data_IF_269360040536
#
_entry.id   IF_269360040536
#
_cell.length_a   1.000
_cell.length_b   1.000
_cell.length_c   1.000
_cell.angle_alpha   90.00
_cell.angle_beta   90.00
_cell.angle_gamma   90.00
#
_symmetry.space_group_name_H-M   'P 1'
#
loop_
_entity.id
_entity.type
_entity.pdbx_description
1 polymer ?
#
# COMPACT_ATOMS: atom_id res chain seq x y z
N UNK A 1 52.60 21.64 6.17
CA UNK A 1 51.51 21.77 6.98
C UNK A 1 52.07 22.32 8.47
N UNK A 2 52.29 23.20 8.82
CA UNK A 2 52.60 23.95 10.29
C UNK A 2 51.66 23.51 11.59
N UNK A 3 52.34 23.37 12.65
CA UNK A 3 52.10 22.54 13.75
C UNK A 3 50.89 23.77 14.60
N UNK A 4 49.83 23.15 15.10
CA UNK A 4 48.53 24.16 15.38
C UNK A 4 49.41 24.81 17.22
N UNK A 5 49.25 26.04 17.29
CA UNK A 5 49.43 26.55 18.47
C UNK A 5 48.24 26.27 19.81
N UNK A 6 48.86 26.27 21.00
CA UNK A 6 47.80 25.67 21.85
C UNK A 6 47.43 27.26 22.71
N UNK A 7 46.30 27.75 22.52
CA UNK A 7 45.93 29.06 23.14
C UNK A 7 45.80 29.16 24.95
N UNK A 8 45.77 29.99 25.52
CA UNK A 8 46.36 30.36 26.97
C UNK A 8 45.33 29.71 27.83
N UNK A 9 45.78 28.87 28.75
CA UNK A 9 44.49 28.34 29.84
C UNK A 9 44.87 29.71 30.58
N UNK A 10 43.49 30.62 31.47
CA UNK A 10 43.62 31.45 31.85
C UNK A 10 43.31 30.68 34.03
N UNK A 11 44.37 30.52 34.79
CA UNK A 11 44.46 30.08 36.11
C UNK A 11 43.28 30.92 36.87
N UNK A 12 42.34 30.03 37.52
CA UNK A 12 41.74 30.52 38.66
C UNK A 12 42.17 30.11 39.84
N UNK A 13 42.30 31.53 40.56
CA UNK A 13 43.00 31.72 42.29
C UNK A 13 42.68 33.20 42.66
N UNK A 14 41.80 33.50 43.39
CA UNK A 14 41.32 32.71 44.87
C UNK A 14 40.97 34.12 45.29
N UNK A 15 39.72 33.74 46.42
CA UNK A 15 39.40 33.76 47.74
C UNK A 15 39.92 34.87 48.44
N UNK A 16 38.57 35.76 48.75
CA UNK A 16 38.74 36.48 50.10
C UNK A 16 37.77 37.42 50.26
N UNK A 17 36.49 36.48 51.19
CA UNK A 17 35.77 36.94 52.52
C UNK A 17 35.71 38.09 52.32
N UNK A 18 34.28 38.82 53.01
CA UNK A 18 33.13 38.67 53.40
C UNK A 18 32.50 39.92 53.52
N UNK A 19 30.93 39.06 53.64
CA UNK A 19 30.11 40.27 54.46
C UNK A 19 28.75 39.90 54.27
N UNK A 20 27.64 39.29 55.19
CA UNK A 20 26.42 39.35 55.54
C UNK A 20 25.62 39.10 54.26
N UNK A 21 24.75 37.51 54.76
CA UNK A 21 23.35 37.42 54.51
C UNK A 21 22.67 37.76 55.21
N UNK A 22 21.48 38.00 54.42
CA UNK A 22 20.23 37.57 55.02
C UNK A 22 19.34 36.40 54.10
N UNK A 23 18.62 35.51 54.46
CA UNK A 23 17.87 34.23 54.13
C UNK A 23 16.94 34.75 53.67
N UNK A 24 16.58 33.82 52.36
CA UNK A 24 15.50 33.57 51.81
C UNK A 24 15.31 32.54 50.76
N UNK A 25 15.25 31.46 51.00
CA UNK A 25 14.95 30.26 50.52
C UNK A 25 14.08 30.80 48.64
N UNK A 26 15.19 30.28 47.90
CA UNK A 26 14.07 30.12 46.37
C UNK A 26 15.40 29.00 45.80
N UNK A 27 14.88 27.70 45.52
CA UNK A 27 15.47 26.98 44.91
C UNK A 27 15.69 27.11 43.06
N UNK A 28 16.80 27.04 43.56
CA UNK A 28 17.55 27.21 41.81
C UNK A 28 17.56 26.07 40.77
N UNK A 29 16.01 26.11 40.09
CA UNK A 29 15.80 25.55 39.37
C UNK A 29 16.63 25.67 38.16
N UNK A 30 16.96 24.50 37.85
CA UNK A 30 18.02 24.68 36.93
C UNK A 30 17.37 24.62 35.13
N UNK A 31 17.29 26.21 34.76
CA UNK A 31 16.59 26.16 33.75
C UNK A 31 17.40 25.77 32.51
N UNK A 32 17.36 24.63 31.76
CA UNK A 32 18.04 24.35 30.60
C UNK A 32 17.57 25.00 29.50
N UNK A 33 16.79 25.88 29.71
CA UNK A 33 16.67 27.09 28.19
C UNK A 33 17.19 28.44 28.53
N UNK A 34 18.04 29.04 28.04
CA UNK A 34 18.18 29.93 27.89
C UNK A 34 17.47 31.29 27.39
N UNK A 35 16.27 30.60 26.67
CA UNK A 35 14.94 31.92 26.11
C UNK A 35 14.41 32.28 26.87
N UNK A 36 14.18 33.43 27.61
CA UNK A 36 13.62 33.88 28.28
C UNK A 36 12.19 33.74 28.02
N UNK A 37 11.57 33.56 29.20
CA UNK A 37 10.04 33.16 29.20
C UNK A 37 9.28 34.67 28.95
N UNK A 38 8.62 34.58 27.39
CA UNK A 38 8.40 35.68 26.96
C UNK A 38 7.17 36.14 27.73
N UNK A 39 6.70 37.26 28.29
CA UNK A 39 5.51 37.44 29.09
C UNK A 39 4.07 37.61 28.13
N UNK A 40 4.32 38.09 27.08
CA UNK A 40 3.53 38.17 26.22
C UNK A 40 3.04 37.19 25.43
N UNK A 41 2.50 36.91 24.74
CA UNK A 41 1.77 36.01 23.31
C UNK A 41 2.75 37.00 22.01
N UNK A 42 3.28 36.07 21.06
CA UNK A 42 3.35 36.71 19.91
C UNK A 42 2.55 37.10 19.15
N UNK A 43 2.61 37.92 18.26
CA UNK A 43 1.76 37.88 17.11
C UNK A 43 0.98 37.16 16.18
N UNK A 44 2.11 36.23 15.96
CA UNK A 44 1.62 34.86 15.00
C UNK A 44 0.96 34.19 15.94
N UNK A 45 1.17 33.87 17.01
CA UNK A 45 0.74 32.95 18.22
C UNK A 45 -1.08 33.73 18.69
N UNK A 46 -0.91 35.08 18.31
CA UNK A 46 -2.55 35.89 18.51
C UNK A 46 -3.11 35.03 17.25
N UNK A 47 -2.72 35.59 16.24
CA UNK A 47 -3.26 35.20 14.90
C UNK A 47 -3.97 33.79 14.72
N UNK A 48 -3.10 33.13 15.20
CA UNK A 48 -3.13 31.48 15.06
C UNK A 48 -4.62 30.96 16.40
N UNK A 49 -4.49 31.76 17.69
CA UNK A 49 -6.06 31.58 18.52
C UNK A 49 -7.05 32.14 17.95
N UNK A 50 -6.51 33.53 17.32
CA UNK A 50 -7.96 34.06 16.70
C UNK A 50 -8.48 33.22 15.94
N UNK A 51 -7.76 32.25 14.79
CA UNK A 51 -8.28 31.14 14.00
C UNK A 51 -8.57 30.05 14.44
N UNK A 52 -8.14 29.72 15.82
CA UNK A 52 -8.57 28.59 16.01
C UNK A 52 -10.07 28.76 16.78
N UNK A 53 -10.10 29.83 17.15
CA UNK A 53 -11.25 30.18 18.25
C UNK A 53 -12.40 30.42 17.37
N UNK A 54 -12.29 30.40 15.91
CA UNK A 54 -13.07 31.36 15.03
C UNK A 54 -13.75 29.83 14.81
N UNK A 55 -15.33 29.92 13.37
CA UNK A 55 -16.03 28.81 13.71
C UNK A 55 -15.70 27.66 12.95
N UNK A 56 -14.37 27.85 11.68
CA UNK A 56 -13.56 27.38 10.92
C UNK A 56 -12.88 26.64 11.89
N UNK A 57 -12.10 27.27 13.05
CA UNK A 57 -11.54 26.20 13.88
C UNK A 57 -11.90 25.56 14.88
N UNK A 58 -12.94 25.91 15.68
CA UNK A 58 -13.91 25.37 16.02
C UNK A 58 -14.67 23.82 15.62
N UNK A 59 -14.81 24.50 14.74
CA UNK A 59 -15.63 22.97 13.27
C UNK A 59 -14.98 22.07 13.39
N UNK A 60 -13.67 22.01 13.66
CA UNK A 60 -13.01 21.10 13.48
C UNK A 60 -12.43 20.46 15.01
N UNK A 61 -12.40 20.61 15.80
CA UNK A 61 -12.10 20.52 17.21
C UNK A 61 -12.99 19.27 17.56
N UNK A 62 -14.18 19.14 16.98
CA UNK A 62 -15.33 17.98 17.47
C UNK A 62 -15.17 17.30 15.95
N UNK A 63 -15.36 15.88 16.11
CA UNK A 63 -16.15 15.34 14.88
C UNK A 63 -16.93 15.31 14.21
N UNK A 64 -17.19 16.08 13.16
CA UNK A 64 -19.15 15.94 12.28
C UNK A 64 -18.80 14.55 11.86
N UNK A 65 -19.82 14.10 11.66
CA UNK A 65 -20.61 12.98 11.85
C UNK A 65 -20.32 12.25 10.02
N UNK A 66 -18.66 12.88 9.57
CA UNK A 66 -18.67 12.62 8.40
C UNK A 66 -16.95 13.41 8.15
N UNK A 67 -17.26 13.78 6.90
CA UNK A 67 -15.49 14.44 6.35
C UNK A 67 -15.77 15.79 6.63
N UNK A 68 -14.99 16.29 7.36
CA UNK A 68 -14.36 17.59 7.80
C UNK A 68 -12.97 18.27 7.36
N UNK A 69 -13.09 18.76 6.21
CA UNK A 69 -11.61 19.06 5.42
C UNK A 69 -11.27 20.46 5.62
N UNK A 70 -10.35 20.76 5.66
CA UNK A 70 -10.25 22.83 5.28
C UNK A 70 -10.70 23.07 3.49
N UNK A 71 -10.69 21.96 2.64
CA UNK A 71 -10.60 22.40 1.50
C UNK A 71 -12.14 22.81 1.14
N UNK A 72 -12.42 23.61 -0.01
CA UNK A 72 -13.69 23.73 -0.09
C UNK A 72 -14.85 22.65 -0.84
N UNK A 73 -14.34 21.81 -1.30
CA UNK A 73 -15.46 20.66 -0.70
C UNK A 73 -15.27 19.24 0.27
N UNK A 74 -16.35 18.45 0.32
CA UNK A 74 -16.15 17.83 1.49
C UNK A 74 -15.55 16.66 1.60
N UNK A 75 -14.69 16.30 0.18
CA UNK A 75 -13.69 15.57 -0.25
C UNK A 75 -12.48 15.93 -0.59
N UNK A 76 -12.43 16.99 -0.04
CA UNK A 76 -10.93 17.67 -0.57
C UNK A 76 -9.82 17.96 0.80
N UNK A 77 -8.83 17.14 1.03
CA UNK A 77 -8.29 17.37 2.77
C UNK A 77 -7.71 18.89 2.18
N UNK A 78 -6.94 18.83 1.31
CA UNK A 78 -6.14 20.10 1.09
C UNK A 78 -6.42 21.27 0.44
N UNK A 79 -6.65 21.97 0.50
CA UNK A 79 -7.24 23.28 -0.18
C UNK A 79 -6.70 23.74 -1.56
N UNK A 80 -5.60 23.36 -1.29
CA UNK A 80 -4.02 24.11 -2.49
C UNK A 80 -4.45 23.00 -3.21
N UNK A 81 -4.79 21.80 -3.13
CA UNK A 81 -4.56 20.59 -4.03
C UNK A 81 -5.54 19.81 -4.59
N UNK A 82 -6.53 20.30 -5.69
CA UNK A 82 -8.15 19.70 -6.17
C UNK A 82 -7.61 18.68 -6.63
N UNK A 83 -6.53 17.90 -6.75
CA UNK A 83 -6.68 16.57 -7.49
C UNK A 83 -6.55 15.54 -6.09
N UNK A 84 -6.31 16.07 -5.36
CA UNK A 84 -5.97 14.31 -4.05
C UNK A 84 -7.57 14.72 -3.43
N UNK A 85 -7.99 13.58 -3.65
CA UNK A 85 -9.63 13.59 -2.59
C UNK A 85 -9.59 12.64 -1.73
N UNK A 86 -10.42 12.22 -0.76
CA UNK A 86 -10.51 11.52 -0.13
C UNK A 86 -11.86 10.72 -0.54
N UNK A 87 -11.17 9.56 -1.11
CA UNK A 87 -11.94 8.21 -1.48
C UNK A 87 -12.58 7.61 -0.14
N UNK A 88 -14.08 7.10 -0.31
CA UNK A 88 -14.67 6.89 0.56
C UNK A 88 -14.32 5.05 0.89
N UNK A 89 -14.52 4.81 2.17
CA UNK A 89 -13.70 3.51 2.73
C UNK A 89 -14.88 2.31 2.73
N UNK A 90 -14.37 1.28 2.87
CA UNK A 90 -15.60 -0.13 3.21
C UNK A 90 -16.18 0.03 4.72
N UNK A 91 -17.15 0.24 4.51
CA UNK A 91 -17.83 -0.21 6.29
C UNK A 91 -17.80 -1.79 6.65
N UNK A 92 -17.55 -0.98 7.92
CA UNK A 92 -17.93 -2.53 8.79
C UNK A 92 -18.31 -3.71 8.25
N UNK A 93 -19.69 -3.42 7.96
CA UNK A 93 -20.69 -4.60 7.90
C UNK A 93 -20.35 -4.94 6.25
N UNK A 94 -20.30 -4.24 5.55
CA UNK A 94 -19.59 -4.65 3.62
C UNK A 94 -17.94 -5.55 4.28
N UNK A 95 -17.61 -5.01 4.85
CA UNK A 95 -15.91 -6.11 5.29
C UNK A 95 -16.30 -7.00 5.70
N UNK A 96 -17.63 -7.75 6.49
CA UNK A 96 -17.48 -8.89 6.97
C UNK A 96 -18.68 -9.46 6.20
N UNK A 97 -19.54 -8.77 5.25
CA UNK A 97 -20.24 -9.51 4.08
C UNK A 97 -18.66 -9.67 3.16
N UNK A 98 -17.74 -9.15 2.88
CA UNK A 98 -17.06 -9.91 1.65
C UNK A 98 -16.43 -11.14 1.83
N UNK A 99 -16.29 -11.10 3.69
CA UNK A 99 -15.70 -12.14 3.65
C UNK A 99 -16.39 -13.56 4.05
N UNK A 100 -17.64 -13.23 4.13
CA UNK A 100 -18.58 -14.25 4.50
C UNK A 100 -19.10 -14.71 2.71
N UNK A 101 -18.94 -14.20 1.95
CA UNK A 101 -18.25 -14.39 0.49
C UNK A 101 -17.63 -15.34 0.26
N UNK A 102 -16.63 -14.80 0.44
CA UNK A 102 -15.34 -15.32 -0.06
C UNK A 102 -14.97 -16.94 1.15
N UNK A 103 -15.00 -16.80 2.11
CA UNK A 103 -14.88 -18.11 3.45
C UNK A 103 -16.10 -18.84 3.36
N UNK A 104 -17.59 -18.30 3.57
CA UNK A 104 -18.71 -19.40 3.83
C UNK A 104 -18.94 -19.80 2.58
N UNK A 105 -19.38 -18.77 1.44
CA UNK A 105 -20.05 -19.70 0.35
C UNK A 105 -18.88 -19.80 -0.46
N UNK A 106 -17.62 -19.28 -0.59
CA UNK A 106 -16.66 -19.95 -0.91
C UNK A 106 -16.53 -19.46 -3.01
N UNK A 107 -17.22 -18.11 -3.11
CA UNK A 107 -17.12 -17.63 -4.10
C UNK A 107 -15.47 -16.99 -5.22
N UNK A 108 -15.67 -16.95 -6.12
CA UNK A 108 -14.32 -16.78 -6.45
C UNK A 108 -13.86 -15.19 -6.11
N UNK A 109 -12.60 -14.97 -5.88
CA UNK A 109 -12.54 -13.53 -5.16
C UNK A 109 -13.06 -12.68 -6.53
N UNK A 110 -12.55 -12.98 -8.06
CA UNK A 110 -12.92 -12.44 -8.99
C UNK A 110 -14.76 -11.86 -9.54
N UNK A 111 -15.29 -13.04 -8.53
CA UNK A 111 -17.02 -12.47 -8.55
C UNK A 111 -17.69 -11.69 -7.71
N UNK A 112 -16.68 -11.46 -6.48
CA UNK A 112 -17.16 -10.89 -5.67
C UNK A 112 -16.06 -9.76 -5.94
N UNK A 113 -15.41 -9.43 -6.40
CA UNK A 113 -14.85 -7.97 -7.15
C UNK A 113 -15.69 -7.41 -7.90
N UNK A 114 -16.56 -8.00 -8.98
CA UNK A 114 -17.02 -7.95 -10.21
C UNK A 114 -18.48 -7.45 -9.44
N UNK A 115 -19.24 -8.10 -8.53
CA UNK A 115 -20.65 -7.81 -8.17
C UNK A 115 -20.32 -6.32 -7.36
N UNK A 116 -19.41 -6.97 -6.03
CA UNK A 116 -19.16 -5.32 -5.51
C UNK A 116 -18.56 -3.94 -5.77
N UNK A 117 -18.38 -4.33 -6.83
CA UNK A 117 -17.06 -3.38 -7.89
C UNK A 117 -15.94 -2.93 -6.55
N UNK A 118 -15.51 -3.94 -6.43
CA UNK A 118 -14.29 -3.13 -5.31
C UNK A 118 -12.58 -4.14 -5.79
N UNK A 119 -11.62 -3.61 -6.09
CA UNK A 119 -10.70 -4.34 -6.61
C UNK A 119 -10.40 -5.64 -5.74
N UNK A 120 -9.89 -6.72 -6.83
CA UNK A 120 -9.48 -8.04 -6.33
C UNK A 120 -8.02 -7.80 -5.16
N UNK A 121 -7.75 -6.90 -5.49
CA UNK A 121 -5.87 -7.02 -4.75
C UNK A 121 -7.03 -6.19 -3.07
N UNK A 122 -7.77 -5.73 -3.31
CA UNK A 122 -8.77 -4.93 -1.81
C UNK A 122 -9.38 -5.76 -1.34
N UNK A 123 -9.83 -6.73 -1.89
CA UNK A 123 -11.27 -8.05 -1.52
C UNK A 123 -9.63 -8.93 -0.83
N UNK A 124 -8.22 -9.13 -1.43
CA UNK A 124 -7.65 -10.10 -0.87
C UNK A 124 -7.67 -9.56 0.16
N UNK A 125 -7.44 -8.10 0.25
CA UNK A 125 -6.89 -7.93 1.36
C UNK A 125 -7.68 -7.54 2.67
N UNK A 126 -9.19 -7.21 2.22
CA UNK A 126 -9.83 -7.24 3.63
C UNK A 126 -9.90 -8.73 4.23
N UNK A 127 -9.96 -9.81 3.09
CA UNK A 127 -10.22 -11.10 3.73
C UNK A 127 -9.22 -11.59 4.77
N UNK A 128 -7.50 -11.40 4.37
CA UNK A 128 -6.72 -11.13 4.85
C UNK A 128 -7.04 -10.68 6.67
N UNK A 129 -6.91 -9.33 6.42
CA UNK A 129 -7.35 -8.78 7.83
C UNK A 129 -8.12 -9.11 8.95
N UNK A 130 -9.19 -9.51 8.19
CA UNK A 130 -10.74 -9.97 8.63
C UNK A 130 -9.92 -11.41 9.18
N UNK A 131 -9.21 -12.46 8.84
CA UNK A 131 -8.76 -13.45 9.61
C UNK A 131 -7.77 -13.43 10.86
N UNK A 132 -7.15 -12.28 10.57
CA UNK A 132 -5.89 -11.59 11.75
C UNK A 132 -7.66 -11.15 12.75
N UNK A 133 -8.50 -10.30 12.61
CA UNK A 133 -9.45 -10.29 13.83
C UNK A 133 -9.92 -11.15 14.16
N UNK A 134 -10.61 -12.47 13.26
CA UNK A 134 -11.32 -13.22 13.90
C UNK A 134 -9.88 -14.14 15.32
N UNK A 135 -8.96 -14.32 14.65
CA UNK A 135 -7.59 -15.18 15.79
C UNK A 135 -7.41 -14.25 16.43
N UNK A 136 -7.48 -12.93 16.55
CA UNK A 136 -7.33 -12.11 18.07
C UNK A 136 -8.87 -12.23 19.01
N UNK A 137 -9.71 -12.52 18.33
CA UNK A 137 -10.69 -12.59 19.05
C UNK A 137 -10.91 -13.87 19.11
N UNK A 138 -9.93 -14.85 19.19
CA UNK A 138 -9.83 -16.18 19.28
C UNK A 138 -8.85 -16.10 20.75
N UNK A 139 -8.42 -15.25 20.27
CA UNK A 139 -6.78 -15.35 21.26
C UNK A 139 -7.25 -14.69 22.36
N UNK A 140 -8.66 -14.45 22.38
CA UNK A 140 -9.35 -13.26 23.67
C UNK A 140 -8.47 -11.49 23.79
N UNK A 141 -8.18 -11.10 22.54
CA UNK A 141 -7.04 -9.82 22.80
C UNK A 141 -8.09 -8.80 22.34
N UNK A 142 -8.23 -8.12 23.18
CA UNK A 142 -9.13 -6.25 23.14
C UNK A 142 -9.19 -5.85 21.71
N UNK A 143 -10.21 -5.80 21.08
CA UNK A 143 -10.33 -5.19 19.95
C UNK A 143 -9.94 -3.79 20.21
N UNK A 144 -9.48 -2.71 19.41
CA UNK A 144 -9.71 -0.88 19.56
C UNK A 144 -11.10 -0.34 19.05
N UNK A 145 -11.69 -0.91 19.14
CA UNK A 145 -13.17 -0.72 18.73
C UNK A 145 -13.89 0.75 19.07
N UNK A 146 -13.01 1.81 20.04
CA UNK A 146 -13.69 3.21 20.39
C UNK A 146 -13.11 3.61 19.35
N UNK A 147 -11.83 3.33 19.54
CA UNK A 147 -10.59 4.14 18.06
C UNK A 147 -11.03 4.09 16.74
N UNK A 148 -11.39 2.27 16.09
CA UNK A 148 -12.10 2.37 15.02
C UNK A 148 -13.11 3.43 14.75
N UNK A 149 -14.29 3.06 15.32
CA UNK A 149 -15.80 3.97 15.42
C UNK A 149 -15.51 5.17 15.39
N UNK A 150 -14.69 5.80 16.34
CA UNK A 150 -14.36 7.38 16.12
C UNK A 150 -13.35 7.97 14.68
N UNK A 151 -12.33 6.98 14.63
CA UNK A 151 -11.98 7.25 12.56
C UNK A 151 -12.80 7.24 11.80
N UNK A 152 -13.46 6.37 11.95
CA UNK A 152 -15.04 6.02 10.56
C UNK A 152 -15.66 6.51 10.64
N UNK A 153 -16.16 7.00 11.69
CA UNK A 153 -17.37 8.69 11.45
C UNK A 153 -16.43 9.67 10.61
N UNK A 154 -15.32 10.17 11.13
CA UNK A 154 -14.93 11.05 10.28
C UNK A 154 -14.48 11.19 8.60
N UNK A 155 -14.41 9.45 8.22
CA UNK A 155 -13.86 9.09 6.61
C UNK A 155 -15.57 8.88 5.94
N UNK A 156 -15.49 9.21 4.92
CA UNK A 156 -16.71 8.79 4.04
C UNK A 156 -17.03 7.24 3.58
N UNK A 157 -17.95 7.08 3.74
CA UNK A 157 -17.95 5.67 3.51
C UNK A 157 -19.37 4.84 2.52
N UNK A 158 -18.42 3.77 2.01
CA UNK A 158 -19.48 3.15 1.19
C UNK A 158 -19.92 1.78 1.80
N UNK A 159 -21.32 1.52 1.86
CA UNK A 159 -21.63 0.52 2.30
C UNK A 159 -22.52 -0.25 1.12
N UNK A 160 -22.42 -1.59 1.13
CA UNK A 160 -23.13 -2.26 0.04
C UNK A 160 -24.39 -2.96 0.76
N UNK A 161 -25.13 -3.21 -0.09
CA UNK A 161 -26.22 -3.99 0.24
C UNK A 161 -26.66 -4.63 -1.30
N UNK A 162 -27.26 -5.95 -0.80
CA UNK A 162 -27.26 -6.97 -2.00
C UNK A 162 -28.81 -6.68 -2.70
N UNK A 163 -28.83 -6.62 -3.65
CA UNK A 163 -30.19 -6.58 -4.51
C UNK A 163 -30.39 -5.09 -4.97
N UNK A 164 -29.53 -4.42 -4.36
CA UNK A 164 -30.23 -2.83 -4.30
C UNK A 164 -28.80 -2.07 -5.71
N UNK A 165 -29.38 -1.52 -6.04
CA UNK A 165 -28.31 -0.57 -7.34
C UNK A 165 -27.38 0.55 -6.50
N UNK A 166 -25.92 -0.08 -5.94
CA UNK A 166 -24.91 0.41 -5.32
C UNK A 166 -23.57 1.73 -6.49
N UNK A 167 -23.47 2.55 -5.75
CA UNK A 167 -22.26 3.05 -6.27
C UNK A 167 -21.11 1.86 -6.04
N UNK A 168 -20.29 2.19 -7.18
CA UNK A 168 -19.18 1.36 -7.29
C UNK A 168 -18.26 1.84 -6.82
N UNK A 169 -17.26 0.90 -5.79
CA UNK A 169 -16.95 1.17 -4.81
C UNK A 169 -15.51 2.12 -5.18
N UNK A 170 -14.77 1.72 -6.46
CA UNK A 170 -13.60 1.79 -7.28
C UNK A 170 -13.65 1.83 -8.80
N UNK A 171 -13.13 1.98 -9.64
CA UNK A 171 -12.80 0.79 -10.94
C UNK A 171 -11.95 0.11 -11.09
N UNK A 172 -12.50 -1.61 -10.90
CA UNK A 172 -12.13 -2.67 -11.13
C UNK A 172 -11.44 -2.37 -12.53
N UNK A 173 -11.59 -2.10 -13.63
CA UNK A 173 -11.08 -2.36 -14.97
C UNK A 173 -9.60 -1.27 -15.41
N UNK A 174 -9.02 -1.12 -14.16
CA UNK A 174 -7.88 -0.01 -13.99
C UNK A 174 -6.81 -0.91 -14.61
N UNK A 175 -5.98 -0.80 -16.50
CA UNK A 175 -4.81 -1.46 -16.38
C UNK A 175 -3.92 -0.11 -15.98
N UNK A 176 -2.18 -0.49 -15.70
CA UNK A 176 -1.27 -0.22 -16.11
C UNK A 176 -1.01 0.13 -17.19
N UNK A 177 -0.59 1.80 -17.23
CA UNK A 177 -0.15 2.20 -18.41
C UNK A 177 1.54 1.38 -18.60
N UNK A 178 1.67 0.74 -19.84
CA UNK A 178 3.22 0.19 -19.95
C UNK A 178 3.85 0.96 -20.57
N UNK A 179 5.46 1.15 -20.49
CA UNK A 179 6.14 2.11 -20.85
C UNK A 179 5.93 2.34 -22.40
N UNK A 180 5.89 1.04 -23.38
CA UNK A 180 6.06 0.87 -24.62
C UNK A 180 5.31 1.47 -25.24
N UNK A 181 3.97 1.53 -24.86
CA UNK A 181 2.51 2.58 -24.82
C UNK A 181 2.47 3.55 -24.60
N UNK A 182 3.92 4.31 -24.40
CA UNK A 182 3.37 6.10 -24.10
C UNK A 182 4.33 6.36 -25.46
N UNK A 183 4.23 5.96 -26.41
CA UNK A 183 4.82 6.52 -27.61
C UNK A 183 3.49 7.01 -28.25
N UNK A 184 3.98 7.98 -28.95
CA UNK A 184 2.81 8.77 -30.02
C UNK A 184 3.41 7.99 -31.18
N UNK A 185 2.41 6.96 -31.92
CA UNK A 185 2.77 6.32 -33.08
C UNK A 185 1.39 6.71 -34.07
N UNK A 186 2.07 7.43 -35.37
CA UNK A 186 0.98 6.87 -36.45
C UNK A 186 1.12 6.14 -37.74
N UNK A 187 0.57 5.03 -37.07
CA UNK A 187 1.16 3.51 -38.13
C UNK A 187 0.41 3.94 -39.48
N UNK A 188 1.18 4.10 -40.95
CA UNK A 188 0.54 4.42 -42.04
C UNK A 188 -0.42 3.07 -42.78
N UNK A 189 -1.49 2.65 -42.30
CA UNK A 189 -2.04 1.72 -42.86
C UNK A 189 -2.67 1.78 -44.49
N UNK A 190 -3.36 0.71 -44.69
CA UNK A 190 -4.44 0.77 -45.64
C UNK A 190 -5.82 1.32 -45.64
N UNK A 191 -5.91 2.19 -46.94
CA UNK A 191 -7.56 2.80 -46.60
C UNK A 191 -8.87 1.55 -45.61
N UNK A 192 -8.56 1.18 -46.36
CA UNK A 192 -9.80 -0.37 -46.14
C UNK A 192 -9.13 -1.35 -45.01
N UNK A 193 -8.50 -0.86 -44.60
CA UNK A 193 -7.92 -1.94 -43.45
C UNK A 193 -8.84 -1.60 -42.00
N UNK A 194 -9.22 -2.66 -41.56
CA UNK A 194 -10.00 -2.65 -40.15
C UNK A 194 -8.25 -2.61 -39.02
N UNK A 195 -8.07 -1.51 -38.42
CA UNK A 195 -7.27 -1.78 -37.54
C UNK A 195 -7.62 -2.14 -36.01
N UNK A 196 -7.97 -3.23 -35.47
CA UNK A 196 -7.93 -3.77 -33.67
C UNK A 196 -7.20 -3.09 -33.05
N UNK A 197 -7.75 -3.46 -31.62
CA UNK A 197 -7.12 -3.12 -30.48
C UNK A 197 -5.24 -4.04 -30.73
N UNK A 198 -6.04 -5.26 -30.92
CA UNK A 198 -4.48 -6.67 -31.17
C UNK A 198 -3.28 -5.84 -32.10
N UNK A 199 -4.24 -5.09 -33.69
CA UNK A 199 -2.74 -4.64 -34.47
C UNK A 199 -2.32 -3.44 -33.62
N UNK A 200 -3.20 -2.79 -33.00
CA UNK A 200 -2.46 -1.43 -31.89
C UNK A 200 -1.24 -2.29 -31.04
N UNK A 201 -1.75 -3.24 -30.45
CA UNK A 201 -0.63 -3.38 -29.40
C UNK A 201 0.35 -4.28 -30.48
N UNK A 202 0.64 -4.57 -31.29
CA UNK A 202 1.62 -5.40 -32.21
C UNK A 202 2.11 -4.16 -32.63
N UNK A 203 1.17 -2.87 -33.19
CA UNK A 203 1.95 -1.70 -33.46
C UNK A 203 3.12 -1.15 -32.38
N UNK A 204 2.80 -0.91 -31.39
CA UNK A 204 3.54 -0.90 -29.77
C UNK A 204 4.97 -1.90 -30.25
N UNK A 205 4.68 -2.77 -29.79
CA UNK A 205 5.55 -4.28 -29.69
C UNK A 205 4.95 -5.28 -30.06
N UNK A 206 6.07 -6.25 -30.33
CA UNK A 206 5.59 -7.61 -31.17
C UNK A 206 4.85 -8.37 -29.70
N UNK A 207 5.58 -8.72 -28.76
CA UNK A 207 4.60 -9.23 -27.68
C UNK A 207 4.16 -8.36 -26.87
N UNK A 208 3.55 -7.41 -27.47
CA UNK A 208 2.32 -6.18 -26.55
C UNK A 208 1.04 -7.37 -26.35
N UNK A 209 0.73 -7.39 -25.50
CA UNK A 209 -0.96 -7.69 -25.24
C UNK A 209 -1.92 -6.55 -25.36
N UNK A 210 -2.85 -6.66 -25.82
CA UNK A 210 -3.83 -5.91 -26.29
C UNK A 210 -4.69 -5.56 -24.80
N UNK A 211 -5.42 -4.02 -24.87
CA UNK A 211 -5.96 -3.87 -23.44
C UNK A 211 -6.45 -5.01 -22.95
N UNK A 212 -8.00 -5.73 -23.83
CA UNK A 212 -8.65 -6.23 -23.10
C UNK A 212 -7.97 -7.64 -22.50
N UNK A 213 -6.83 -8.14 -23.16
CA UNK A 213 -5.98 -9.21 -22.16
C UNK A 213 -5.45 -8.70 -21.11
N UNK A 214 -5.27 -7.63 -20.95
CA UNK A 214 -4.32 -7.17 -20.03
C UNK A 214 -5.20 -6.78 -18.71
N UNK A 215 -6.43 -6.53 -18.84
CA UNK A 215 -7.65 -6.28 -17.61
C UNK A 215 -7.44 -7.70 -16.84
N UNK A 216 -7.12 -6.86 -15.32
CA UNK A 216 -7.67 -7.51 -14.14
C UNK A 216 -8.53 -8.75 -14.39
N UNK A 217 -9.68 -8.83 -15.23
CA UNK A 217 -10.94 -9.25 -14.89
C UNK A 217 -11.14 -9.50 -16.80
N UNK A 218 -10.69 -10.22 -17.52
CA UNK A 218 -10.87 -10.76 -19.14
C UNK A 218 -12.51 -11.30 -19.19
N UNK A 219 -12.73 -11.84 -17.58
CA UNK A 219 -13.86 -12.86 -18.45
C UNK A 219 -15.20 -11.66 -18.06
N UNK A 220 -15.45 -10.92 -17.54
CA UNK A 220 -16.17 -9.48 -17.55
C UNK A 220 -16.36 -9.36 -19.27
N UNK A 221 -15.12 -9.19 -19.67
CA UNK A 221 -15.02 -8.59 -21.08
C UNK A 221 -16.15 -9.44 -21.61
N UNK A 222 -15.73 -11.19 -21.84
CA UNK A 222 -16.53 -12.31 -22.76
C UNK A 222 -17.78 -11.79 -22.60
N UNK A 223 -18.38 -11.69 -20.95
CA UNK A 223 -19.64 -12.25 -20.40
C UNK A 223 -20.30 -10.68 -20.67
N UNK A 224 -19.71 -9.41 -21.31
CA UNK A 224 -20.35 -8.53 -21.91
C UNK A 224 -20.75 -8.59 -23.20
N UNK A 225 -19.41 -9.64 -23.93
CA UNK A 225 -19.94 -9.74 -25.59
C UNK A 225 -20.70 -10.80 -25.62
N UNK A 226 -21.05 -11.87 -25.04
CA UNK A 226 -22.00 -12.49 -24.93
C UNK A 226 -23.51 -11.82 -25.22
N UNK A 227 -23.58 -11.11 -23.59
CA UNK A 227 -24.91 -10.30 -23.40
C UNK A 227 -25.28 -9.36 -24.94
N UNK A 228 -24.07 -8.65 -25.13
CA UNK A 228 -24.46 -7.71 -26.50
C UNK A 228 -24.70 -8.57 -27.73
N UNK A 229 -24.50 -10.17 -27.79
CA UNK A 229 -24.78 -10.82 -28.89
C UNK A 229 -26.12 -11.68 -28.67
N UNK A 230 -26.96 -11.34 -27.61
CA UNK A 230 -28.01 -11.73 -27.64
C UNK A 230 -28.29 -12.76 -26.18
N UNK A 231 -27.20 -12.89 -25.53
CA UNK A 231 -27.64 -13.83 -24.61
C UNK A 231 -28.62 -13.32 -23.71
N UNK A 232 -29.00 -14.55 -22.81
CA UNK A 232 -29.27 -14.15 -20.93
C UNK A 232 -28.20 -13.67 -19.91
N UNK A 233 -28.69 -12.32 -19.40
CA UNK A 233 -27.85 -11.98 -18.76
C UNK A 233 -27.84 -12.74 -17.84
N UNK A 234 -28.45 -13.70 -17.19
CA UNK A 234 -28.72 -15.01 -15.95
C UNK A 234 -27.53 -15.84 -15.98
N UNK A 235 -27.68 -16.44 -17.96
CA UNK A 235 -26.62 -17.40 -18.29
C UNK A 235 -25.36 -16.85 -18.14
N UNK A 236 -24.85 -15.55 -18.92
CA UNK A 236 -23.44 -15.58 -19.11
C UNK A 236 -23.23 -14.90 -17.28
N UNK A 237 -23.68 -14.32 -16.79
CA UNK A 237 -23.40 -14.47 -15.08
C UNK A 237 -22.29 -15.73 -14.62
N UNK A 238 -23.80 -16.91 -14.70
CA UNK A 238 -23.27 -18.31 -14.28
C UNK A 238 -22.02 -18.99 -15.51
N UNK A 239 -22.35 -18.50 -16.42
CA UNK A 239 -20.67 -19.01 -17.20
C UNK A 239 -19.46 -17.88 -16.42
N UNK A 240 -20.30 -16.65 -16.34
CA UNK A 240 -18.81 -15.95 -15.52
C UNK A 240 -18.47 -16.49 -14.36
N UNK A 241 -19.23 -16.75 -13.25
CA UNK A 241 -18.73 -17.49 -12.11
C UNK A 241 -18.37 -18.98 -12.31
N UNK A 242 -18.89 -19.72 -12.82
CA UNK A 242 -17.61 -20.60 -13.60
C UNK A 242 -16.38 -20.72 -14.07
N UNK A 243 -16.23 -19.64 -15.15
CA UNK A 243 -15.01 -19.42 -15.58
C UNK A 243 -13.95 -18.61 -14.65
N UNK A 244 -14.56 -17.81 -13.73
CA UNK A 244 -13.52 -17.31 -12.65
C UNK A 244 -13.16 -18.13 -11.90
N UNK A 245 -14.39 -18.87 -11.40
CA UNK A 245 -13.89 -20.53 -10.56
C UNK A 245 -12.58 -21.53 -10.76
N UNK A 246 -13.18 -21.26 -12.22
CA UNK A 246 -12.31 -22.62 -13.09
C UNK A 246 -10.71 -22.24 -13.17
N UNK A 247 -10.29 -20.84 -13.22
CA UNK A 247 -9.46 -19.66 -13.47
C UNK A 247 -8.49 -20.67 -12.00
N UNK A 248 -9.40 -19.52 -10.70
CA UNK A 248 -8.77 -19.74 -9.98
C UNK A 248 -8.28 -21.21 -9.43
N UNK A 249 -9.14 -22.13 -9.59
CA UNK A 249 -8.70 -24.04 -9.41
C UNK A 249 -7.09 -24.26 -10.34
N UNK A 250 -7.01 -22.93 -11.90
CA UNK A 250 -5.70 -23.41 -12.30
C UNK A 250 -4.92 -23.21 -11.26
N UNK A 251 -5.22 -21.84 -10.99
CA UNK A 251 -4.02 -20.98 -10.72
C UNK A 251 -3.23 -21.62 -8.94
N UNK A 252 -4.38 -22.18 -8.51
CA UNK A 252 -3.97 -23.08 -7.33
C UNK A 252 -3.75 -24.62 -7.29
N UNK A 253 -3.87 -25.34 -8.33
CA UNK A 253 -3.23 -26.02 -8.58
C UNK A 253 -1.85 -26.02 -9.55
N UNK A 254 -1.46 -24.58 -10.11
CA UNK A 254 -0.15 -23.85 -10.47
C UNK A 254 0.55 -23.94 -9.58
N UNK A 255 0.14 -23.39 -7.95
CA UNK A 255 0.65 -22.63 -6.64
C UNK A 255 1.22 -23.85 -6.15
N UNK A 256 0.03 -25.13 -5.64
CA UNK A 256 0.49 -26.33 -5.20
C UNK A 256 1.43 -27.14 -6.08
N UNK A 257 1.77 -27.33 -7.13
CA UNK A 257 2.49 -28.08 -8.07
C UNK A 257 4.07 -27.33 -8.13
N UNK A 258 3.94 -25.81 -8.35
CA UNK A 258 5.23 -24.96 -7.88
C UNK A 258 5.71 -25.68 -5.99
N UNK A 259 5.10 -25.35 -5.58
CA UNK A 259 5.39 -25.95 -3.59
C UNK A 259 5.87 -27.08 -3.73
N UNK A 260 5.07 -28.25 -4.40
CA UNK A 260 5.79 -29.85 -4.73
C UNK A 260 6.95 -29.51 -5.45
N UNK A 261 7.25 -29.15 -6.54
CA UNK A 261 8.41 -28.71 -6.65
C UNK A 261 9.93 -28.32 -6.36
N UNK A 262 9.03 -27.64 -5.66
CA UNK A 262 10.17 -26.73 -4.27
C UNK A 262 10.59 -27.57 -3.58
N UNK A 263 9.75 -28.36 -2.84
CA UNK A 263 9.67 -29.67 -1.95
C UNK A 263 10.96 -30.68 -2.24
N UNK A 264 10.46 -31.24 -3.25
CA UNK A 264 10.97 -32.69 -3.87
C UNK A 264 12.51 -31.94 -4.39
N UNK A 265 12.73 -30.42 -4.88
CA UNK A 265 14.11 -30.74 -5.04
C UNK A 265 15.25 -30.01 -3.80
N UNK A 266 14.35 -29.86 -2.59
CA UNK A 266 15.02 -29.66 -1.35
C UNK A 266 14.93 -30.78 -0.53
N UNK A 267 16.35 -31.31 -0.13
CA UNK A 267 16.27 -32.22 0.97
C UNK A 267 16.60 -32.09 2.01
N UNK A 268 15.54 -32.64 2.94
CA UNK A 268 15.53 -32.05 4.37
C UNK A 268 16.18 -33.07 5.37
N UNK A 269 17.65 -32.97 6.26
CA UNK A 269 18.31 -33.49 6.76
C UNK A 269 18.37 -32.96 8.23
N UNK A 270 17.26 -33.94 9.11
CA UNK A 270 17.01 -33.72 10.08
C UNK A 270 18.91 -33.76 11.49
N UNK A 271 18.97 -33.32 12.28
CA UNK A 271 20.05 -33.42 13.18
C UNK A 271 19.21 -32.77 14.76
N UNK A 272 20.76 -33.16 15.64
CA UNK A 272 20.36 -32.80 17.02
C UNK A 272 19.69 -31.15 16.97
N UNK A 273 20.40 -30.59 16.62
CA UNK A 273 19.73 -29.26 16.72
C UNK A 273 19.01 -28.38 15.59
N UNK A 274 19.70 -28.67 14.15
CA UNK A 274 19.03 -27.97 13.11
C UNK A 274 18.72 -28.80 12.52
N UNK A 275 17.49 -28.12 11.53
CA UNK A 275 17.37 -29.27 9.60
C UNK A 275 17.97 -28.32 8.86
N UNK A 276 18.93 -29.11 8.28
CA UNK A 276 19.87 -29.03 7.38
C UNK A 276 18.99 -28.88 5.94
N UNK A 277 18.29 -28.03 4.85
CA UNK A 277 17.78 -27.96 3.99
C UNK A 277 18.68 -28.19 2.66
N UNK A 278 19.14 -28.89 2.19
CA UNK A 278 20.00 -28.87 0.89
C UNK A 278 19.23 -28.76 -0.31
N UNK A 279 19.25 -27.96 -0.80
CA UNK A 279 17.76 -27.26 -2.40
C UNK A 279 18.86 -27.48 -3.41
N UNK A 280 18.23 -28.55 -4.31
CA UNK A 280 19.32 -28.81 -5.62
C UNK A 280 19.30 -27.66 -6.82
N UNK A 281 20.40 -27.44 -7.34
CA UNK A 281 20.60 -26.26 -8.15
C UNK A 281 21.01 -26.27 -9.18
N UNK A 282 20.49 -26.27 -10.89
CA UNK A 282 21.56 -26.11 -11.58
C UNK A 282 22.51 -25.60 -12.18
N UNK A 283 23.77 -25.77 -12.23
CA UNK A 283 25.00 -25.04 -12.07
C UNK A 283 25.56 -24.35 -13.59
N UNK A 284 24.77 -25.27 -14.62
CA UNK A 284 24.38 -24.58 -15.88
C UNK A 284 24.08 -23.54 -16.27
N UNK A 285 23.48 -22.75 -15.62
CA UNK A 285 22.26 -21.50 -15.12
C UNK A 285 23.38 -20.34 -15.19
N UNK A 286 24.48 -20.52 -15.06
CA UNK A 286 25.32 -19.39 -15.33
C UNK A 286 25.41 -18.37 -16.87
N UNK A 287 24.89 -18.86 -17.94
CA UNK A 287 24.83 -18.51 -18.53
C UNK A 287 26.42 -18.29 -19.59
N UNK A 288 26.16 -18.09 -21.09
CA UNK A 288 27.32 -18.53 -22.04
C UNK A 288 29.00 -17.68 -21.24
N UNK A 289 28.23 -16.45 -21.08
CA UNK A 289 29.43 -15.82 -20.27
C UNK A 289 29.94 -15.90 -18.84
N UNK A 290 28.95 -16.58 -17.95
CA UNK A 290 29.11 -16.86 -16.86
C UNK A 290 28.69 -15.57 -15.73
N UNK A 291 27.32 -15.24 -16.88
CA UNK A 291 26.87 -13.21 -16.43
C UNK A 291 25.66 -13.82 -16.61
N UNK A 292 24.45 -14.52 -15.72
CA UNK A 292 23.75 -14.70 -15.68
C UNK A 292 22.71 -14.17 -14.27
N UNK A 293 21.84 -13.66 -14.58
CA UNK A 293 20.69 -13.19 -12.99
C UNK A 293 20.16 -14.25 -12.55
N UNK A 294 19.97 -15.29 -12.80
CA UNK A 294 19.60 -16.98 -12.26
C UNK A 294 20.79 -17.95 -11.71
N UNK A 295 22.14 -17.32 -12.29
CA UNK A 295 23.30 -18.33 -11.41
C UNK A 295 23.60 -18.25 -10.23
N UNK A 296 23.50 -19.19 -9.24
CA UNK A 296 24.01 -18.68 -7.71
C UNK A 296 25.32 -19.09 -7.33
N UNK A 297 25.41 -18.16 -6.40
CA UNK A 297 26.89 -18.15 -5.37
C UNK A 297 27.00 -17.04 -5.50
N UNK A 298 28.51 -16.96 -4.74
CA UNK A 298 28.84 -15.50 -5.18
C UNK A 298 29.67 -15.26 -5.86
N UNK A 299 29.67 -13.88 -6.87
CA UNK A 299 30.47 -13.91 -8.21
C UNK A 299 31.67 -13.29 -7.91
N UNK A 300 32.74 -13.65 -8.83
CA UNK A 300 34.26 -13.45 -8.75
C UNK A 300 33.96 -12.40 -9.79
N UNK A 301 35.29 -11.36 -9.63
CA UNK A 301 35.76 -10.41 -10.21
C UNK A 301 34.78 -8.75 -9.78
N UNK A 302 34.04 -9.01 -8.83
CA UNK A 302 32.86 -8.06 -8.21
C UNK A 302 33.47 -7.37 -6.93
N UNK A 303 33.96 -6.20 -6.92
CA UNK A 303 34.41 -5.19 -5.49
C UNK A 303 33.49 -4.94 -4.93
N UNK A 304 33.55 -5.14 -3.39
CA UNK A 304 32.32 -4.49 -2.63
C UNK A 304 31.73 -2.96 -2.95
N UNK A 305 30.47 -3.11 -3.17
CA UNK A 305 29.85 -1.96 -3.57
C UNK A 305 29.64 -1.09 -2.16
N UNK A 306 30.24 -0.91 -1.32
CA UNK A 306 29.67 -0.81 -0.15
C UNK A 306 29.47 0.98 0.01
N UNK A 307 30.57 1.41 -0.84
CA UNK A 307 30.94 2.72 -0.89
C UNK A 307 30.24 3.38 -1.62
N UNK A 308 28.99 2.88 -2.27
CA UNK A 308 28.53 3.41 -3.95
C UNK A 308 27.24 4.15 -3.18
N UNK A 309 27.29 5.87 -3.54
CA UNK A 309 25.93 6.18 -3.10
C UNK A 309 24.82 5.52 -3.56
N UNK A 310 23.72 5.33 -2.61
CA UNK A 310 22.30 4.99 -3.42
C UNK A 310 22.20 3.02 -2.84
N UNK A 311 22.87 2.62 -2.22
CA UNK A 311 22.88 1.79 -2.17
C UNK A 311 22.02 1.00 -1.23
N UNK A 312 21.12 0.09 -1.73
CA UNK A 312 19.99 -0.61 -0.31
C UNK A 312 20.84 -1.61 0.79
N UNK A 313 21.13 -1.07 1.73
CA UNK A 313 21.57 -2.45 2.66
C UNK A 313 20.65 -2.67 3.69
N UNK A 314 19.06 -2.55 3.61
CA UNK A 314 18.05 -2.41 4.30
C UNK A 314 16.99 -3.53 3.20
N UNK A 315 16.84 -4.75 3.96
CA UNK A 315 15.81 -6.12 3.64
C UNK A 315 14.53 -5.25 3.00
N UNK A 316 14.61 -5.96 1.32
CA UNK A 316 13.89 -5.64 0.43
C UNK A 316 12.83 -6.44 0.37
N UNK A 317 12.71 -7.55 0.89
CA UNK A 317 11.93 -8.93 1.10
C UNK A 317 11.77 -9.06 2.27
N UNK A 318 10.31 -8.84 2.73
CA UNK A 318 9.94 -10.12 3.94
C UNK A 318 9.21 -10.68 3.67
N UNK A 319 9.34 -12.26 3.73
CA UNK A 319 8.74 -13.15 2.91
C UNK A 319 7.84 -13.38 3.97
#
# INVERSE_FOLDING_TARGET
>A
MPPRVRGASVSLAGLDAAASLPPRTAPFVRTFSTTPCREKMSKGRMRMFEWLNSNSGRGLAEPSGGPNYLGPYQDQPFPLNPLFRSQPVLDDTTRELIYDKVTRQGESLKAVSAEMHIDVRRVAAVVRLKEVEKQWVTDGKKLATPYAKAVMKMLPKTSYREGEENEPHEPINDIHVHNLTLQQLFVPVSESRHFTREDAAKAFHDKMLSADTRSPQPELIEMEREIVNGASRADSLKKFQEATQAEEDRVAQKILKQREREESRTKKVKTDRYEFRFKEINVDDVGRDGRSRKGTGWRYGAPFEDRKRGLVKIPTSVP
#
